data_IF_145556960998
#
_entry.id   IF_145556960998
#
_cell.length_a   1.000
_cell.length_b   1.000
_cell.length_c   1.000
_cell.angle_alpha   90.00
_cell.angle_beta   90.00
_cell.angle_gamma   90.00
#
_symmetry.space_group_name_H-M   'P 1'
#
loop_
_entity.id
_entity.type
_entity.pdbx_description
1 polymer ?
#
# COMPACT_ATOMS: atom_id res chain seq x y z
N UNK A 1 26.16 -3.12 -16.85
CA UNK A 1 25.29 -2.07 -17.41
C UNK A 1 24.45 -1.92 -16.33
N UNK A 2 23.85 -0.93 -16.06
CA UNK A 2 22.56 -0.66 -15.30
C UNK A 2 21.23 0.54 -15.74
N UNK A 3 20.61 -0.08 -15.79
CA UNK A 3 19.07 0.33 -16.19
C UNK A 3 17.56 0.34 -15.27
N UNK A 4 16.77 1.79 -15.49
CA UNK A 4 16.12 2.19 -14.42
C UNK A 4 14.62 1.46 -15.33
N UNK A 5 13.48 1.15 -14.94
CA UNK A 5 12.31 0.59 -15.33
C UNK A 5 11.48 1.40 -14.84
N UNK A 6 9.89 2.31 -15.39
CA UNK A 6 9.51 3.19 -14.75
C UNK A 6 8.00 2.47 -15.60
N UNK A 7 7.44 2.45 -14.69
CA UNK A 7 5.64 2.39 -14.86
C UNK A 7 4.88 3.24 -13.92
N UNK A 8 3.81 3.44 -15.09
CA UNK A 8 2.37 4.00 -14.31
C UNK A 8 1.40 3.06 -14.29
N UNK A 9 0.73 3.04 -13.04
CA UNK A 9 -0.35 1.71 -12.97
C UNK A 9 -1.12 2.84 -12.51
N UNK A 10 -2.51 1.83 -12.29
CA UNK A 10 -3.61 2.21 -11.84
C UNK A 10 -3.68 0.99 -11.06
N UNK A 11 -5.04 0.55 -10.24
CA UNK A 11 -5.47 -0.35 -9.24
C UNK A 11 -6.93 -0.07 -8.49
N UNK A 12 -7.55 -0.93 -8.30
CA UNK A 12 -8.83 -0.31 -6.90
C UNK A 12 -8.69 -1.23 -6.14
N UNK A 13 -8.64 -0.48 -4.80
CA UNK A 13 -8.41 -0.97 -3.75
C UNK A 13 -9.66 -2.12 -3.49
N UNK A 14 -8.36 -3.59 -2.81
CA UNK A 14 -9.48 -4.39 -2.31
C UNK A 14 -9.99 -4.36 -1.49
N UNK A 15 -11.18 -5.44 -1.28
CA UNK A 15 -11.68 -5.93 0.15
C UNK A 15 -12.22 -6.91 0.68
N UNK A 16 -10.59 -7.54 0.26
CA UNK A 16 -10.46 -9.16 0.85
C UNK A 16 -9.33 -9.33 1.83
N UNK A 17 -8.80 -8.23 2.47
CA UNK A 17 -7.69 -8.19 3.11
C UNK A 17 -6.82 -8.20 2.92
N UNK A 18 -6.23 -8.50 1.64
CA UNK A 18 -4.59 -9.03 0.80
C UNK A 18 -4.52 -7.54 -0.06
N UNK A 19 -3.18 -7.62 -0.67
CA UNK A 19 -2.95 -6.40 -1.27
C UNK A 19 -2.43 -5.31 -0.79
N UNK A 20 -3.38 -4.38 -1.43
CA UNK A 20 -3.63 -2.84 -1.18
C UNK A 20 -5.15 -2.64 -0.64
N UNK A 21 -5.61 -2.75 -0.03
CA UNK A 21 -7.46 -2.85 0.53
C UNK A 21 -7.83 -1.92 1.49
N UNK A 22 -9.36 -1.65 1.18
CA UNK A 22 -10.32 -1.34 2.26
C UNK A 22 -10.10 -1.68 3.13
N UNK A 23 -10.04 -1.26 4.16
CA UNK A 23 -10.89 -1.17 5.70
C UNK A 23 -11.45 -0.37 6.33
N UNK A 24 -12.35 -0.38 7.57
CA UNK A 24 -12.71 0.18 8.22
C UNK A 24 -12.86 0.41 9.97
N UNK A 25 -13.05 1.12 10.77
CA UNK A 25 -13.44 1.20 11.90
C UNK A 25 -14.44 2.34 12.60
N UNK A 26 -14.66 2.12 13.39
CA UNK A 26 -15.52 2.68 14.38
C UNK A 26 -14.80 4.09 15.13
N UNK A 27 -14.88 5.21 15.43
CA UNK A 27 -14.28 6.22 16.11
C UNK A 27 -14.77 6.02 17.36
N UNK A 28 -14.36 7.07 18.32
CA UNK A 28 -14.96 7.72 19.37
C UNK A 28 -16.02 7.90 19.35
N UNK A 29 -16.52 8.54 18.43
CA UNK A 29 -17.54 9.33 18.40
C UNK A 29 -18.83 8.54 17.95
N UNK A 30 -18.72 7.27 17.87
CA UNK A 30 -19.59 6.49 16.72
C UNK A 30 -19.46 6.36 15.10
N UNK A 31 -18.35 7.07 14.67
CA UNK A 31 -18.70 7.65 13.18
C UNK A 31 -18.19 6.60 12.52
N UNK A 32 -18.53 5.80 11.43
CA UNK A 32 -17.32 5.29 10.44
C UNK A 32 -16.55 5.53 9.76
N UNK A 33 -15.21 5.33 9.53
CA UNK A 33 -14.01 5.99 9.40
C UNK A 33 -13.42 4.63 8.29
N UNK A 34 -13.22 4.92 7.18
CA UNK A 34 -12.50 4.28 6.20
C UNK A 34 -10.65 4.53 5.95
N UNK A 35 -10.09 3.72 5.82
CA UNK A 35 -8.70 3.73 5.53
C UNK A 35 -8.27 2.63 4.83
N UNK A 36 -7.23 3.05 4.07
CA UNK A 36 -6.67 1.89 3.35
C UNK A 36 -5.29 1.81 4.14
N UNK A 37 -4.59 0.01 3.92
CA UNK A 37 -4.04 -0.78 4.10
C UNK A 37 -3.62 -1.59 3.72
N UNK A 38 -2.15 -2.51 3.55
CA UNK A 38 -1.43 -3.17 2.84
C UNK A 38 -1.73 -4.27 3.97
N UNK A 39 -1.17 -5.48 3.57
CA UNK A 39 -1.21 -6.97 3.64
C UNK A 39 -0.36 -7.51 2.78
N UNK A 40 0.93 -8.18 2.61
CA UNK A 40 1.80 -8.20 1.64
C UNK A 40 1.95 -9.74 0.92
N UNK A 41 2.21 -10.50 2.42
CA UNK A 41 2.44 -11.52 2.49
C UNK A 41 1.88 -12.86 2.00
N UNK A 42 1.68 -13.61 1.00
CA UNK A 42 3.22 -14.31 0.59
C UNK A 42 3.57 -13.49 -0.54
N UNK A 43 2.56 -13.26 -1.46
CA UNK A 43 3.03 -12.47 -2.57
C UNK A 43 1.87 -11.35 -3.14
N UNK A 44 1.21 -10.60 -2.45
CA UNK A 44 0.36 -10.01 -2.58
C UNK A 44 0.73 -8.64 -2.85
N UNK A 45 1.97 -7.71 -2.73
CA UNK A 45 3.15 -6.87 -3.30
C UNK A 45 2.73 -6.30 -4.64
N UNK A 46 2.60 -7.38 -5.44
CA UNK A 46 2.49 -7.27 -6.99
C UNK A 46 0.74 -6.93 -7.02
N UNK A 47 -0.21 -6.87 -6.42
CA UNK A 47 -1.52 -5.92 -6.59
C UNK A 47 -1.80 -4.84 -6.00
N UNK A 48 -0.44 -4.31 -5.85
CA UNK A 48 -0.31 -2.92 -5.07
C UNK A 48 0.76 -1.86 -5.54
N UNK A 49 1.72 -2.66 -6.25
CA UNK A 49 2.81 -2.12 -7.70
C UNK A 49 3.06 -3.17 -8.53
N UNK A 50 4.06 -2.91 -9.28
CA UNK A 50 4.70 -3.58 -10.30
C UNK A 50 6.09 -4.14 -9.63
N UNK A 51 6.14 -5.01 -9.11
CA UNK A 51 7.69 -5.57 -8.91
C UNK A 51 8.00 -6.95 -8.81
N UNK A 52 9.21 -7.11 -8.59
CA UNK A 52 9.69 -8.55 -8.32
C UNK A 52 9.59 -9.32 -7.24
N UNK A 53 8.29 -10.08 -6.77
CA UNK A 53 7.39 -10.17 -5.87
C UNK A 53 7.86 -11.47 -4.95
N UNK A 54 9.65 -11.85 -5.53
CA UNK A 54 9.57 -13.07 -4.66
C UNK A 54 10.87 -12.63 -3.37
N UNK A 55 10.56 -12.97 -2.41
CA UNK A 55 11.26 -12.78 -0.91
C UNK A 55 13.46 -12.69 -1.40
N UNK A 56 13.63 -13.45 -2.27
CA UNK A 56 14.95 -13.85 -2.75
C UNK A 56 15.11 -12.05 -3.47
N UNK A 57 14.39 -11.66 -4.00
CA UNK A 57 14.62 -9.97 -4.63
C UNK A 57 14.95 -8.87 -3.21
N UNK A 58 15.88 -8.62 -2.55
CA UNK A 58 15.77 -7.36 -1.53
C UNK A 58 15.77 -6.40 -2.82
N UNK A 59 15.23 -5.42 -2.68
CA UNK A 59 15.58 -3.50 -2.27
C UNK A 59 15.16 -2.56 -1.70
N UNK A 60 15.77 -1.41 -1.68
CA UNK A 60 15.72 -0.56 -0.94
C UNK A 60 14.21 0.00 -1.74
N UNK A 61 13.16 0.82 -0.47
CA UNK A 61 12.16 1.47 -0.80
C UNK A 61 11.93 2.69 -0.51
N UNK A 62 11.87 3.90 -1.33
CA UNK A 62 11.45 5.05 -1.15
C UNK A 62 10.10 5.36 -1.62
N UNK A 63 9.41 6.09 -0.92
CA UNK A 63 7.93 5.69 -0.42
C UNK A 63 7.31 6.83 -0.05
N UNK A 64 6.53 7.38 -1.44
CA UNK A 64 5.43 8.62 -1.58
C UNK A 64 4.31 8.38 -1.36
N UNK A 65 3.14 8.87 -0.29
CA UNK A 65 1.66 8.49 -0.14
C UNK A 65 0.90 10.02 -0.22
N UNK A 66 0.50 10.33 -1.72
CA UNK A 66 -0.30 11.66 -1.87
C UNK A 66 -1.69 11.27 -1.58
N UNK A 67 -2.19 11.78 -0.52
CA UNK A 67 -3.53 11.80 0.10
C UNK A 67 -4.32 13.23 0.83
N UNK A 68 -5.25 12.76 1.08
CA UNK A 68 -6.11 13.95 1.48
C UNK A 68 -6.06 14.20 3.23
N UNK A 69 -5.84 15.66 3.32
CA UNK A 69 -5.09 15.81 4.47
C UNK A 69 -6.04 14.98 5.99
N UNK A 70 -7.11 14.52 5.72
CA UNK A 70 -8.13 14.17 6.81
C UNK A 70 -7.54 12.74 6.72
N UNK A 71 -6.68 12.58 6.03
CA UNK A 71 -6.46 10.46 6.20
C UNK A 71 -5.08 10.75 6.89
N UNK A 72 -5.18 11.29 7.73
CA UNK A 72 -3.62 11.37 8.33
C UNK A 72 -4.11 11.15 10.04
N UNK A 73 -2.83 9.97 10.57
CA UNK A 73 -1.69 9.46 9.76
C UNK A 73 -1.80 8.67 8.80
N UNK A 74 -0.20 9.07 8.09
CA UNK A 74 -0.45 8.18 7.21
C UNK A 74 1.71 7.33 7.39
N UNK A 75 1.20 5.98 7.63
CA UNK A 75 2.66 5.64 8.26
C UNK A 75 2.61 4.64 7.18
N UNK A 76 4.42 4.11 6.76
CA UNK A 76 5.01 3.08 6.22
C UNK A 76 6.16 3.15 6.83
N UNK A 77 7.24 2.15 6.35
CA UNK A 77 8.19 1.41 7.01
C UNK A 77 9.42 2.43 7.60
N UNK A 78 9.28 3.98 7.58
CA UNK A 78 10.39 4.51 7.18
C UNK A 78 10.00 6.17 7.95
N UNK A 79 10.21 6.40 9.13
CA UNK A 79 10.12 8.10 8.93
C UNK A 79 10.26 9.23 8.25
#
# INVERSE_FOLDING_TARGET
TNYVIRSTFRGNLQTNMRGFYRSWYVDSSGTKRWMATTQFQPGHARQAFPCYDEPGFKATFDITINREADFSPTLSNMP
#
